data_IF_469586735299
#
_entry.id   IF_469586735299
#
_cell.length_a   1.000
_cell.length_b   1.000
_cell.length_c   1.000
_cell.angle_alpha   90.00
_cell.angle_beta   90.00
_cell.angle_gamma   90.00
#
_symmetry.space_group_name_H-M   'P 1'
#
loop_
_entity.id
_entity.type
_entity.pdbx_description
1 polymer ?
#
# COMPACT_ATOMS: atom_id res chain seq x y z
N UNK A 1 -4.23 8.23 -5.03
CA UNK A 1 -3.04 8.81 -5.60
C UNK A 1 -1.90 8.25 -4.82
N UNK A 2 -1.30 7.29 -5.12
CA UNK A 2 -0.42 6.68 -4.61
C UNK A 2 0.50 7.52 -3.51
N UNK A 3 0.87 6.88 -2.33
CA UNK A 3 1.62 8.10 -2.01
C UNK A 3 3.19 7.56 -1.84
N UNK A 4 3.13 6.05 -1.58
CA UNK A 4 4.52 5.75 -1.96
C UNK A 4 4.61 5.24 -3.61
N UNK A 5 6.32 5.05 -3.84
CA UNK A 5 6.51 4.55 -5.53
C UNK A 5 7.59 3.82 -5.11
N UNK A 6 8.02 2.72 -5.99
CA UNK A 6 8.79 1.86 -6.13
C UNK A 6 9.70 2.13 -7.16
N UNK A 7 11.12 2.25 -6.35
CA UNK A 7 11.94 2.79 -7.57
C UNK A 7 12.06 1.47 -8.68
N UNK A 8 12.02 2.28 -9.77
CA UNK A 8 12.75 1.47 -11.01
C UNK A 8 14.07 2.10 -11.60
N UNK A 9 13.98 3.05 -11.60
CA UNK A 9 15.18 3.99 -12.48
C UNK A 9 16.45 4.94 -11.32
N UNK A 10 16.43 4.18 -10.47
CA UNK A 10 17.43 4.49 -9.60
C UNK A 10 17.96 5.98 -9.40
N UNK A 11 16.96 6.06 -8.76
CA UNK A 11 16.22 8.12 -8.21
C UNK A 11 16.78 8.22 -6.89
N UNK A 12 17.80 9.33 -6.86
CA UNK A 12 18.37 9.90 -5.16
C UNK A 12 17.19 10.19 -5.22
N UNK A 13 16.82 9.96 -3.24
CA UNK A 13 15.74 10.59 -2.30
C UNK A 13 16.82 11.50 -1.66
N UNK A 14 15.61 12.60 -1.31
CA UNK A 14 15.96 13.40 -0.07
C UNK A 14 16.36 13.02 1.03
N UNK A 15 17.09 13.65 1.78
CA UNK A 15 17.91 12.57 3.57
C UNK A 15 16.59 13.11 4.09
N UNK A 16 15.37 13.28 4.08
CA UNK A 16 13.79 13.50 4.36
C UNK A 16 12.70 12.14 4.30
N UNK A 17 13.10 11.63 3.05
CA UNK A 17 12.54 10.49 2.26
C UNK A 17 12.64 9.23 3.33
N UNK A 18 12.01 8.61 3.60
CA UNK A 18 11.93 6.82 4.24
C UNK A 18 12.45 6.05 3.04
N UNK A 19 13.65 5.05 3.19
CA UNK A 19 13.34 4.33 1.96
C UNK A 19 13.20 2.94 2.66
N UNK A 20 12.75 1.95 1.66
CA UNK A 20 12.70 0.78 2.17
C UNK A 20 13.30 -0.87 1.51
N UNK A 21 13.92 -0.91 1.80
CA UNK A 21 14.90 -2.23 1.22
C UNK A 21 14.40 -3.43 1.65
N UNK A 22 14.72 -4.98 0.80
CA UNK A 22 14.10 -6.11 0.83
C UNK A 22 14.07 -7.05 -0.17
N UNK A 23 13.36 -7.93 -0.01
CA UNK A 23 12.89 -8.81 -1.11
C UNK A 23 11.29 -8.75 -1.45
N UNK A 24 10.74 -8.20 -0.75
CA UNK A 24 9.35 -8.40 -0.75
C UNK A 24 8.71 -7.13 -1.10
N UNK A 25 9.38 -5.82 -1.65
CA UNK A 25 9.26 -5.05 -1.81
C UNK A 25 7.65 -4.42 -2.78
N UNK A 26 7.61 -5.11 -3.61
CA UNK A 26 6.72 -5.21 -4.71
C UNK A 26 5.16 -5.55 -3.97
N UNK A 27 5.52 -6.11 -2.82
CA UNK A 27 4.11 -6.13 -2.37
C UNK A 27 3.88 -5.62 -1.20
N UNK A 28 4.68 -5.28 -0.64
CA UNK A 28 4.72 -4.20 0.18
C UNK A 28 4.25 -2.92 -0.12
N UNK A 29 5.23 -2.24 -1.34
CA UNK A 29 4.06 -1.02 -1.51
C UNK A 29 2.39 -0.83 -2.34
N UNK A 30 2.72 -2.29 -2.80
CA UNK A 30 0.96 -2.58 -3.37
C UNK A 30 -0.27 -2.51 -1.57
N UNK A 31 0.51 -3.10 -0.56
CA UNK A 31 -0.05 -3.44 0.34
C UNK A 31 -0.17 -1.74 1.28
N UNK A 32 0.68 -0.98 1.30
CA UNK A 32 0.94 -0.15 2.46
C UNK A 32 0.07 1.29 1.08
N UNK A 33 -0.14 0.99 0.10
CA UNK A 33 -1.09 2.07 -0.94
C UNK A 33 -2.24 1.21 -1.08
N UNK A 34 -2.49 0.41 -0.49
CA UNK A 34 -3.86 -0.33 -0.21
C UNK A 34 -4.45 0.39 0.17
N UNK A 35 -6.07 0.83 0.41
CA UNK A 35 -7.19 1.37 1.68
C UNK A 35 -6.74 1.18 2.53
N UNK A 36 -6.57 -0.08 2.86
CA UNK A 36 -6.78 -0.64 4.39
C UNK A 36 -5.26 -0.18 4.87
N UNK A 37 -4.20 -0.48 4.17
CA UNK A 37 -2.93 -0.23 4.65
C UNK A 37 -2.82 1.58 4.61
N UNK A 38 -2.85 2.15 3.88
CA UNK A 38 -3.14 3.51 4.07
C UNK A 38 -3.55 3.85 4.95
N UNK A 39 -5.05 3.91 5.62
CA UNK A 39 -5.91 4.03 6.50
C UNK A 39 -4.79 3.74 7.78
N UNK A 40 -4.71 2.24 7.87
CA UNK A 40 -3.96 1.73 9.17
C UNK A 40 -2.50 2.33 9.59
N UNK A 41 -1.77 3.13 8.62
CA UNK A 41 -0.47 3.35 8.73
C UNK A 41 -1.33 5.39 8.98
N UNK A 42 -1.69 5.94 8.39
CA UNK A 42 -2.23 7.54 8.35
C UNK A 42 -2.57 7.51 10.18
N UNK A 43 -3.90 6.50 10.55
CA UNK A 43 -4.50 6.40 11.90
C UNK A 43 -3.73 6.67 12.94
N UNK A 44 -2.18 6.02 12.93
CA UNK A 44 -1.62 5.27 13.83
C UNK A 44 -0.11 6.20 13.65
N UNK A 45 -0.22 6.92 12.44
CA UNK A 45 1.13 8.00 12.33
C UNK A 45 1.51 8.90 13.38
N UNK A 46 2.61 9.65 13.73
CA UNK A 46 2.55 10.20 14.46
C UNK A 46 2.46 12.07 13.59
N UNK A 47 1.52 12.86 14.05
CA UNK A 47 1.57 13.83 12.98
C UNK A 47 2.10 15.15 13.82
N UNK A 48 2.55 16.07 12.89
CA UNK A 48 3.43 17.54 13.16
C UNK A 48 2.29 18.31 14.96
N UNK A 49 2.29 19.48 15.10
CA UNK A 49 1.85 20.18 15.78
C UNK A 49 0.36 21.13 15.04
N UNK A 50 0.99 20.85 13.32
CA UNK A 50 0.03 21.33 12.53
C UNK A 50 -0.85 20.73 12.07
N UNK A 51 -1.35 19.33 12.40
CA UNK A 51 -1.91 17.86 12.03
C UNK A 51 -1.20 17.10 10.51
N UNK A 52 -0.05 17.68 10.28
CA UNK A 52 0.57 17.21 8.94
C UNK A 52 0.90 15.34 9.33
N UNK A 53 1.04 14.29 8.71
CA UNK A 53 0.96 12.87 8.88
C UNK A 53 2.86 13.10 8.68
N UNK A 54 3.37 12.47 9.94
CA UNK A 54 5.25 12.24 9.14
C UNK A 54 4.91 10.54 9.21
N UNK A 55 5.79 10.49 8.14
CA UNK A 55 5.99 8.90 7.31
C UNK A 55 7.33 8.46 7.78
N UNK A 56 7.72 8.39 9.10
CA UNK A 56 8.73 8.02 9.91
C UNK A 56 8.98 6.47 9.54
N UNK A 57 10.09 5.79 10.16
CA UNK A 57 10.24 4.37 10.04
C UNK A 57 9.22 3.68 11.77
N UNK A 58 9.09 4.58 12.33
CA UNK A 58 8.98 4.61 13.70
C UNK A 58 6.87 4.75 13.12
N UNK A 59 6.62 4.95 12.41
CA UNK A 59 5.16 4.80 11.85
C UNK A 59 4.89 3.75 11.12
N UNK A 60 5.61 2.89 10.51
CA UNK A 60 5.74 1.71 9.43
C UNK A 60 5.89 0.66 10.36
N UNK A 61 6.61 0.38 11.05
CA UNK A 61 7.27 -0.44 11.82
C UNK A 61 5.91 -1.15 12.92
N UNK A 62 4.64 -0.36 13.04
CA UNK A 62 3.56 -0.92 13.66
C UNK A 62 2.76 -1.61 13.23
N UNK A 63 2.93 -1.33 11.88
CA UNK A 63 1.45 -1.62 10.38
C UNK A 63 1.45 -3.25 10.63
N UNK A 64 0.22 -3.58 10.76
CA UNK A 64 0.53 -5.24 11.07
C UNK A 64 0.00 -6.08 9.65
N UNK A 65 1.79 -6.06 8.77
CA UNK A 65 1.79 -6.84 7.52
C UNK A 65 1.58 -8.40 7.38
N UNK A 66 0.86 -8.91 6.61
CA UNK A 66 0.64 -10.20 6.88
C UNK A 66 2.24 -11.12 6.01
N UNK A 67 2.16 -11.93 7.11
CA UNK A 67 3.63 -12.49 5.99
C UNK A 67 3.64 -13.61 5.56
N UNK A 68 4.51 -13.87 4.50
CA UNK A 68 4.47 -14.67 3.49
C UNK A 68 4.29 -16.34 4.05
N UNK A 69 3.12 -16.86 4.11
CA UNK A 69 3.36 -18.07 4.63
C UNK A 69 2.43 -18.89 3.28
N UNK A 70 2.59 -20.39 3.42
CA UNK A 70 1.99 -21.37 2.53
C UNK A 70 0.32 -21.10 2.20
N UNK A 71 -0.74 -20.63 3.46
CA UNK A 71 -1.51 -20.14 3.35
C UNK A 71 -2.03 -19.01 2.29
N UNK A 72 -1.08 -17.96 2.47
CA UNK A 72 -1.42 -16.66 1.98
C UNK A 72 -0.84 -16.36 0.24
N UNK A 73 0.51 -17.02 0.41
CA UNK A 73 1.12 -16.91 -1.10
C UNK A 73 0.92 -16.81 -2.34
N UNK A 74 -0.55 -17.26 -2.75
CA UNK A 74 -1.05 -17.57 -3.91
C UNK A 74 -1.89 -15.80 -4.14
N UNK A 75 -2.32 -15.21 -3.15
CA UNK A 75 -2.70 -13.89 -3.01
C UNK A 75 -1.68 -12.83 -2.71
N UNK A 76 -0.80 -13.15 -1.95
CA UNK A 76 0.48 -11.95 -2.16
C UNK A 76 1.17 -12.30 -3.43
N UNK A 77 0.94 -13.03 -4.13
CA UNK A 77 1.63 -13.36 -5.43
C UNK A 77 0.69 -12.71 -6.69
N UNK A 78 -0.57 -12.40 -6.42
CA UNK A 78 -1.50 -12.23 -7.41
C UNK A 78 -1.69 -10.70 -7.10
N UNK A 79 -1.40 -10.16 -5.95
CA UNK A 79 -0.69 -8.43 -5.43
C UNK A 79 0.21 -8.20 -6.06
N UNK A 80 1.10 -8.72 -6.09
CA UNK A 80 2.53 -8.28 -6.96
C UNK A 80 2.05 -8.28 -8.23
N UNK A 81 1.44 -9.44 -9.13
CA UNK A 81 0.90 -9.16 -10.38
C UNK A 81 0.37 -8.31 -10.61
N UNK A 82 -0.43 -7.72 -9.85
CA UNK A 82 -1.65 -6.55 -10.68
C UNK A 82 -0.43 -5.04 -9.84
N UNK A 83 0.07 -5.35 -8.78
CA UNK A 83 1.10 -3.60 -8.55
C UNK A 83 2.31 -3.94 -9.93
N UNK A 84 2.76 -4.72 -10.47
CA UNK A 84 3.61 -4.56 -11.65
C UNK A 84 2.38 -4.69 -12.85
N UNK A 85 1.65 -4.64 -13.09
CA UNK A 85 0.43 -4.17 -13.89
C UNK A 85 0.68 -2.81 -14.01
N UNK A 86 0.13 -2.04 -12.90
CA UNK A 86 -0.48 -1.02 -12.36
C UNK A 86 1.51 -0.05 -12.85
N UNK A 87 2.27 -0.30 -12.46
CA UNK A 87 3.66 0.14 -12.71
C UNK A 87 4.04 0.34 -13.85
N UNK A 88 3.50 -0.77 -15.10
CA UNK A 88 3.85 -0.95 -16.59
C UNK A 88 2.73 0.15 -17.12
N UNK A 89 1.95 0.28 -16.35
CA UNK A 89 0.55 1.62 -16.79
C UNK A 89 0.96 2.80 -17.04
N UNK A 90 1.60 3.00 -15.48
CA UNK A 90 1.99 4.14 -15.38
C UNK A 90 3.25 4.35 -15.98
N UNK A 91 4.22 3.82 -16.36
CA UNK A 91 5.58 3.99 -17.11
C UNK A 91 5.11 4.35 -18.64
N UNK A 92 3.81 3.75 -19.35
CA UNK A 92 3.80 4.03 -20.43
C UNK A 92 3.00 5.67 -20.40
N UNK A 93 1.64 5.70 -19.56
CA UNK A 93 0.95 7.06 -19.57
C UNK A 93 1.03 7.38 -17.71
N UNK A 94 1.56 8.30 -16.76
CA UNK A 94 1.81 8.59 -15.93
C UNK A 94 0.39 8.79 -15.40
N UNK A 95 -0.76 9.48 -16.03
CA UNK A 95 -2.03 9.51 -16.27
C UNK A 95 -3.18 8.40 -16.02
N UNK A 96 -2.84 7.46 -16.69
CA UNK A 96 -3.51 6.26 -16.73
C UNK A 96 -4.23 5.90 -15.43
N UNK A 97 -5.51 5.45 -16.22
CA UNK A 97 -6.70 5.24 -14.85
C UNK A 97 -6.53 3.56 -14.81
N UNK A 98 -5.83 3.48 -13.29
CA UNK A 98 -5.47 1.81 -13.06
C UNK A 98 -6.57 1.90 -11.70
N UNK A 99 -7.59 2.59 -11.45
CA UNK A 99 -8.59 2.38 -10.57
C UNK A 99 -9.13 0.96 -10.24
N UNK A 100 -9.42 0.71 -11.33
CA UNK A 100 -9.88 -1.15 -10.92
C UNK A 100 -8.81 -1.88 -10.45
N UNK A 101 -7.73 -1.84 -11.16
CA UNK A 101 -6.51 -2.96 -10.43
C UNK A 101 -6.34 -2.29 -9.21
N UNK A 102 -6.54 -1.06 -8.53
CA UNK A 102 -6.09 -1.01 -7.16
C UNK A 102 -7.45 -1.57 -6.31
N UNK A 103 -8.37 -1.30 -7.20
CA UNK A 103 -9.94 -1.90 -6.13
C UNK A 103 -9.52 -3.69 -6.22
N UNK A 104 -9.12 -3.85 -7.19
CA UNK A 104 -8.46 -5.66 -7.00
C UNK A 104 -7.61 -6.02 -6.01
N UNK A 105 -6.32 -5.11 -6.40
CA UNK A 105 -5.38 -4.96 -5.04
C UNK A 105 -6.14 -4.97 -3.28
N UNK A 106 -7.19 -3.98 -3.07
CA UNK A 106 -7.79 -3.76 -1.98
C UNK A 106 -8.47 -4.52 -1.42
N UNK A 107 -9.15 -5.86 -2.76
CA UNK A 107 -9.86 -6.77 -2.29
C UNK A 107 -9.19 -7.80 -1.95
N UNK A 108 -8.24 -8.04 -2.39
CA UNK A 108 -7.26 -9.43 -1.86
C UNK A 108 -6.71 -8.92 -1.03
N UNK A 109 -6.68 -7.53 -0.70
CA UNK A 109 -5.74 -7.24 0.87
C UNK A 109 -7.03 -7.48 2.19
N UNK A 110 -7.88 -7.22 1.36
CA UNK A 110 -9.19 -8.02 2.48
C UNK A 110 -9.20 -8.88 2.90
N UNK A 111 -9.10 -10.09 1.75
CA UNK A 111 -8.96 -11.45 2.16
C UNK A 111 -7.73 -12.12 2.91
N UNK A 112 -6.89 -11.16 2.95
CA UNK A 112 -5.32 -11.63 3.28
C UNK A 112 -5.72 -11.15 5.33
N UNK A 113 -6.57 -10.65 5.69
CA UNK A 113 -7.66 -10.80 7.06
C UNK A 113 -8.43 -10.78 7.42
N UNK A 114 -9.07 -12.04 6.41
CA UNK A 114 -10.85 -12.76 6.50
C UNK A 114 -11.77 -11.59 6.51
N UNK A 115 -11.69 -10.32 6.31
CA UNK A 115 -12.41 -9.14 6.16
C UNK A 115 -14.23 -9.59 6.01
N UNK A 116 -15.01 -9.46 6.59
CA UNK A 116 -16.90 -9.46 6.25
C UNK A 116 -17.03 -8.11 5.52
N UNK A 117 -18.10 -8.16 4.80
CA UNK A 117 -18.52 -7.24 3.92
C UNK A 117 -18.86 -6.25 4.86
N UNK A 118 -18.93 -6.38 6.50
CA UNK A 118 -19.35 -5.18 7.04
C UNK A 118 -18.45 -4.49 7.15
N UNK A 119 -17.43 -5.46 7.54
CA UNK A 119 -16.46 -4.52 8.09
C UNK A 119 -15.51 -3.81 6.73
N UNK A 120 -15.05 -4.62 5.48
CA UNK A 120 -14.69 -4.10 4.46
C UNK A 120 -15.53 -2.55 4.45
N UNK A 121 -16.79 -2.46 4.62
CA UNK A 121 -17.76 -1.52 4.54
C UNK A 121 -17.31 -0.37 5.59
N UNK A 122 -16.67 -0.60 6.58
CA UNK A 122 -16.46 0.27 7.18
C UNK A 122 -15.19 1.24 6.65
N UNK A 123 -13.78 -0.14 6.13
CA UNK A 123 -12.79 0.34 5.79
C UNK A 123 -13.18 1.33 4.36
N UNK A 124 -14.07 1.06 3.49
CA UNK A 124 -14.30 1.91 2.59
C UNK A 124 -15.37 3.34 3.24
N UNK A 125 -16.07 3.06 3.93
CA UNK A 125 -16.05 4.46 4.00
C UNK A 125 -15.90 5.08 4.90
N UNK A 126 -14.49 5.17 5.41
CA UNK A 126 -13.34 5.72 6.14
C UNK A 126 -12.27 6.10 4.82
N UNK A 127 -12.70 5.95 3.68
CA UNK A 127 -11.30 6.25 2.57
C UNK A 127 -12.14 7.46 1.95
N UNK A 128 -13.59 7.63 1.94
CA UNK A 128 -14.85 9.00 1.04
C UNK A 128 -14.37 10.36 1.89
N UNK A 129 -13.09 10.66 2.48
CA UNK A 129 -12.89 11.85 2.96
C UNK A 129 -11.76 12.60 2.33
#
# INVERSE_FOLDING_TARGET
MLRFGYDVNNIYAQDSACIMTGSNLKFLCAYINSTLGNQLLFNKAPKTGTGDVIVSVQALDPLPVPPRTAKNIQVIDEIEVLFIQILTHKERDSNSDVSLLEKQIDQLVYQLYDLTSEEIGIVERGNMK
#
